data_IF_462275346494
#
_entry.id   IF_462275346494
#
_cell.length_a   1.000
_cell.length_b   1.000
_cell.length_c   1.000
_cell.angle_alpha   90.00
_cell.angle_beta   90.00
_cell.angle_gamma   90.00
#
_symmetry.space_group_name_H-M   'P 1'
#
loop_
_entity.id
_entity.type
_entity.pdbx_description
1 polymer ?
#
# COMPACT_ATOMS: atom_id res chain seq x y z
N UNK A 1 30.26 -2.84 1.80
CA UNK A 1 30.02 -3.59 3.46
C UNK A 1 29.63 -3.02 3.90
N UNK A 2 29.59 -1.51 4.20
CA UNK A 2 28.84 -0.55 5.16
C UNK A 2 27.58 -0.08 5.20
N UNK A 3 27.06 -0.54 3.75
CA UNK A 3 25.69 -1.33 3.95
C UNK A 3 25.17 -1.65 4.87
N UNK A 4 25.82 -3.09 5.09
CA UNK A 4 25.26 -4.26 5.44
C UNK A 4 24.76 -4.36 7.38
N UNK A 5 26.31 -3.17 7.60
CA UNK A 5 25.82 -2.18 9.40
C UNK A 5 24.99 -1.27 8.93
N UNK A 6 25.20 0.05 8.22
CA UNK A 6 23.91 0.51 8.24
C UNK A 6 22.12 -0.04 8.33
N UNK A 7 21.78 -1.53 7.30
CA UNK A 7 20.59 -2.37 7.61
C UNK A 7 20.87 -2.72 8.62
N UNK A 8 21.91 -3.13 9.11
CA UNK A 8 21.69 -4.02 10.85
C UNK A 8 21.50 -2.91 11.75
N UNK A 9 21.76 -2.07 12.06
CA UNK A 9 21.64 -0.72 12.97
C UNK A 9 19.97 -0.68 12.66
N UNK A 10 20.00 -0.07 12.07
CA UNK A 10 18.01 0.40 11.46
C UNK A 10 17.03 -1.09 11.97
N UNK A 11 18.06 -2.11 11.65
CA UNK A 11 17.18 -3.16 12.17
C UNK A 11 17.06 -3.72 14.04
N UNK A 12 18.33 -3.53 14.03
CA UNK A 12 18.12 -3.52 15.47
C UNK A 12 16.90 -2.13 16.51
N UNK A 13 18.12 -1.02 16.14
CA UNK A 13 16.26 -0.26 16.48
C UNK A 13 15.30 0.05 15.98
N UNK A 14 14.70 -0.91 14.84
CA UNK A 14 13.13 -0.97 14.70
C UNK A 14 12.91 -2.34 15.69
N UNK A 15 13.74 -3.29 16.09
CA UNK A 15 13.15 -4.24 16.75
C UNK A 15 13.37 -4.39 18.09
N UNK A 16 14.05 -2.94 18.50
CA UNK A 16 13.87 -2.89 20.02
C UNK A 16 13.18 -1.73 20.38
N UNK A 17 12.05 -0.94 19.33
CA UNK A 17 11.09 0.04 19.42
C UNK A 17 10.15 -0.96 19.20
N UNK A 18 9.84 -2.35 18.54
CA UNK A 18 8.68 -3.14 18.44
C UNK A 18 8.62 -4.12 19.68
N UNK A 19 9.81 -3.96 20.57
CA UNK A 19 9.73 -5.32 21.87
C UNK A 19 9.05 -3.95 23.02
N UNK A 20 10.09 -2.61 23.28
CA UNK A 20 9.54 -1.79 24.02
C UNK A 20 8.68 -0.38 23.78
N UNK A 21 8.80 -0.18 22.72
CA UNK A 21 7.83 0.91 22.36
C UNK A 21 6.99 0.76 20.69
N UNK A 22 5.90 -0.31 21.35
CA UNK A 22 5.04 -0.72 20.14
C UNK A 22 4.31 0.52 19.86
N UNK A 23 3.74 1.75 20.37
CA UNK A 23 3.02 2.76 20.07
C UNK A 23 3.42 3.56 19.38
N UNK A 24 4.67 3.84 19.47
CA UNK A 24 5.78 4.83 18.56
C UNK A 24 5.36 4.36 17.02
N UNK A 25 5.65 2.77 16.96
CA UNK A 25 5.89 2.26 15.62
C UNK A 25 3.85 2.25 14.69
N UNK A 26 2.82 2.26 15.72
CA UNK A 26 1.63 1.76 15.66
C UNK A 26 1.45 3.86 15.46
N UNK A 27 2.28 4.82 15.75
CA UNK A 27 1.67 6.15 15.88
C UNK A 27 2.11 6.62 14.18
N UNK A 28 3.59 6.03 13.82
CA UNK A 28 4.12 6.14 12.21
C UNK A 28 3.27 5.47 11.27
N UNK A 29 2.77 4.07 11.77
CA UNK A 29 1.99 3.34 11.05
C UNK A 29 0.66 3.76 10.98
N UNK A 30 -0.09 4.07 11.79
CA UNK A 30 -1.17 5.21 11.83
C UNK A 30 -1.06 6.55 10.87
N UNK A 31 0.27 7.21 11.16
CA UNK A 31 0.41 8.74 10.43
C UNK A 31 0.50 7.99 8.65
N UNK A 32 0.97 6.94 8.50
CA UNK A 32 1.13 7.00 7.21
C UNK A 32 -0.15 6.36 6.50
N UNK A 33 -1.04 5.36 7.86
CA UNK A 33 -2.06 4.86 6.70
C UNK A 33 -3.21 6.20 6.98
N UNK A 34 -3.48 7.13 7.81
CA UNK A 34 -4.19 8.28 7.61
C UNK A 34 -3.47 9.39 6.15
N UNK A 35 -2.68 9.10 5.83
CA UNK A 35 -1.68 9.40 4.40
C UNK A 35 -2.34 8.84 3.37
N UNK A 36 -2.48 7.38 3.34
CA UNK A 36 -3.33 7.01 2.89
C UNK A 36 -4.80 7.06 2.76
N UNK A 37 -5.11 7.80 3.36
CA UNK A 37 -6.62 8.17 3.22
C UNK A 37 -6.82 9.44 2.20
N UNK A 38 -6.35 8.70 1.03
CA UNK A 38 -7.04 9.22 -0.24
C UNK A 38 -8.72 9.00 -0.18
N UNK A 39 -9.64 8.59 0.26
CA UNK A 39 -10.80 8.67 1.19
C UNK A 39 -11.08 10.36 1.18
N UNK A 40 -10.49 11.35 1.65
CA UNK A 40 -10.77 12.60 1.62
C UNK A 40 -10.41 13.32 0.46
N UNK A 41 -9.07 13.38 -0.66
CA UNK A 41 -9.15 13.86 -1.41
C UNK A 41 -9.88 13.31 -2.53
N UNK A 42 -9.95 12.03 -2.55
CA UNK A 42 -10.77 11.62 -3.68
C UNK A 42 -12.31 11.47 -3.71
N UNK A 43 -12.68 11.28 -2.27
CA UNK A 43 -14.23 11.82 -2.39
C UNK A 43 -14.44 13.10 -2.74
N UNK A 44 -13.64 14.19 -1.93
CA UNK A 44 -13.70 15.54 -2.45
C UNK A 44 -14.25 15.89 -4.04
N UNK A 45 -12.67 15.20 -4.73
CA UNK A 45 -13.01 15.40 -6.33
C UNK A 45 -13.42 14.28 -6.89
N UNK A 46 -14.65 13.59 -6.32
CA UNK A 46 -14.86 12.49 -7.11
C UNK A 46 -16.02 12.22 -8.40
N UNK A 47 -16.18 13.84 -8.39
CA UNK A 47 -17.27 14.22 -9.69
C UNK A 47 -16.22 14.66 -10.85
N UNK A 48 -15.03 15.13 -10.68
CA UNK A 48 -13.86 15.36 -11.81
C UNK A 48 -13.24 14.19 -12.15
N UNK A 49 -12.98 13.22 -10.73
CA UNK A 49 -12.30 11.88 -11.35
C UNK A 49 -13.10 11.08 -11.94
N UNK A 50 -14.59 10.68 -11.93
CA UNK A 50 -15.45 9.59 -12.28
C UNK A 50 -15.81 10.23 -13.25
N UNK A 51 -15.51 11.50 -13.94
CA UNK A 51 -15.99 11.96 -15.19
C UNK A 51 -14.85 11.70 -16.29
N UNK A 52 -14.09 12.06 -15.70
CA UNK A 52 -12.52 11.89 -16.75
C UNK A 52 -12.15 10.27 -16.22
N UNK A 53 -12.78 9.45 -15.35
CA UNK A 53 -13.12 7.81 -15.82
C UNK A 53 -13.38 7.25 -16.68
N UNK A 54 -14.51 7.76 -17.42
CA UNK A 54 -15.73 7.91 -18.22
C UNK A 54 -15.31 8.12 -19.27
N UNK A 55 -14.78 9.43 -19.67
CA UNK A 55 -13.85 9.69 -20.71
C UNK A 55 -12.89 8.71 -21.03
N UNK A 56 -12.28 8.31 -20.45
CA UNK A 56 -11.23 7.23 -20.81
C UNK A 56 -11.60 6.42 -21.08
N UNK A 57 -12.77 5.70 -20.74
CA UNK A 57 -13.75 4.33 -21.14
C UNK A 57 -13.88 4.69 -22.00
N UNK A 58 -14.51 5.66 -22.57
CA UNK A 58 -15.15 5.97 -24.08
C UNK A 58 -14.16 6.26 -25.12
N UNK A 59 -12.84 6.49 -24.67
CA UNK A 59 -11.74 6.41 -25.60
C UNK A 59 -10.87 5.09 -25.58
N UNK A 60 -10.67 4.44 -24.99
CA UNK A 60 -10.45 3.11 -24.73
C UNK A 60 -11.11 2.32 -25.82
N UNK A 61 -12.54 2.73 -25.40
CA UNK A 61 -13.40 1.55 -26.15
C UNK A 61 -13.06 2.30 -27.37
N UNK A 62 -13.45 3.36 -27.76
CA UNK A 62 -13.18 4.06 -29.30
C UNK A 62 -12.00 3.20 -29.94
N UNK A 63 -10.71 3.48 -29.31
CA UNK A 63 -9.27 2.96 -29.73
C UNK A 63 -9.00 1.86 -30.73
N UNK A 64 -10.27 0.91 -29.16
CA UNK A 64 -10.55 -0.90 -29.80
C UNK A 64 -11.27 -1.03 -30.62
N UNK A 65 -11.96 -0.35 -30.96
CA UNK A 65 -13.33 -0.05 -32.25
C UNK A 65 -12.77 0.38 -33.39
N UNK A 66 -11.62 1.01 -33.56
CA UNK A 66 -10.95 1.66 -34.54
C UNK A 66 -9.54 1.19 -35.14
N UNK A 67 -8.80 0.35 -34.51
CA UNK A 67 -7.42 0.27 -34.72
C UNK A 67 -7.16 -1.26 -34.92
N UNK A 68 -6.27 -1.72 -35.51
CA UNK A 68 -5.72 -3.04 -35.75
C UNK A 68 -5.01 -3.87 -34.68
N UNK A 69 -4.76 -3.26 -33.53
CA UNK A 69 -4.56 -3.23 -32.01
C UNK A 69 -5.53 -3.99 -31.28
N UNK A 70 -5.68 -4.86 -32.00
CA UNK A 70 -6.97 -5.58 -31.11
C UNK A 70 -6.21 -6.35 -29.72
N UNK A 71 -5.63 -5.54 -28.64
CA UNK A 71 -5.43 -5.77 -27.53
C UNK A 71 -6.56 -5.63 -26.25
N UNK A 72 -7.01 -7.01 -25.94
CA UNK A 72 -8.11 -7.06 -25.19
C UNK A 72 -7.72 -6.40 -24.14
N UNK A 73 -6.80 -6.10 -23.57
CA UNK A 73 -5.98 -5.50 -22.71
C UNK A 73 -6.96 -3.58 -23.04
N UNK A 74 -6.88 -3.31 -24.06
CA UNK A 74 -7.80 -2.09 -24.18
C UNK A 74 -9.17 -2.56 -23.81
N UNK A 75 -9.48 -3.13 -23.85
CA UNK A 75 -11.53 -3.69 -23.63
C UNK A 75 -11.55 -3.64 -22.32
N UNK A 76 -10.86 -4.55 -21.58
CA UNK A 76 -10.57 -4.95 -19.86
C UNK A 76 -10.75 -3.59 -19.63
N UNK A 77 -9.49 -2.89 -19.99
CA UNK A 77 -8.73 -1.31 -19.38
C UNK A 77 -10.34 -0.62 -19.50
N UNK A 78 -10.81 -0.54 -20.52
CA UNK A 78 -12.00 0.58 -20.79
C UNK A 78 -13.15 -0.13 -19.93
N UNK A 79 -13.44 -1.38 -19.82
CA UNK A 79 -15.02 -1.45 -19.04
C UNK A 79 -13.86 -1.54 -17.72
N UNK A 80 -13.03 -1.74 -17.00
CA UNK A 80 -12.73 -1.32 -16.02
C UNK A 80 -13.04 0.06 -15.29
N UNK A 81 -12.28 1.31 -16.60
CA UNK A 81 -12.42 2.50 -16.08
C UNK A 81 -14.12 2.94 -16.57
N UNK A 82 -14.58 2.44 -17.07
CA UNK A 82 -16.04 2.57 -17.16
C UNK A 82 -16.98 1.89 -16.00
N UNK A 83 -16.81 1.10 -15.42
CA UNK A 83 -17.05 0.66 -14.15
C UNK A 83 -16.78 1.25 -12.68
N UNK A 84 -15.29 2.05 -12.74
CA UNK A 84 -15.08 2.23 -11.82
C UNK A 84 -15.72 4.09 -11.70
N UNK A 85 -15.47 4.53 -12.68
CA UNK A 85 -15.81 6.02 -12.80
C UNK A 85 -17.50 5.61 -12.72
N UNK A 86 -18.15 4.90 -12.95
CA UNK A 86 -20.03 5.08 -12.77
C UNK A 86 -19.50 4.68 -11.27
N UNK A 87 -19.50 3.72 -10.47
CA UNK A 87 -19.49 3.35 -9.19
C UNK A 87 -19.13 4.81 -8.42
N UNK A 88 -17.93 5.55 -8.77
CA UNK A 88 -17.59 6.56 -8.34
C UNK A 88 -18.38 7.89 -8.29
N UNK A 89 -19.53 8.16 -8.91
CA UNK A 89 -20.56 8.98 -9.40
C UNK A 89 -21.87 8.46 -8.60
N UNK A 90 -22.04 6.84 -8.94
CA UNK A 90 -23.80 6.61 -8.69
C UNK A 90 -23.61 6.15 -6.80
N UNK A 91 -22.09 5.60 -6.69
CA UNK A 91 -22.36 4.92 -5.27
C UNK A 91 -20.72 4.91 -4.87
N UNK A 92 -20.58 5.93 -4.50
CA UNK A 92 -18.66 6.15 -4.06
C UNK A 92 -18.38 5.44 -3.12
N UNK A 93 -19.14 5.40 -1.70
CA UNK A 93 -19.38 4.52 -0.44
C UNK A 93 -19.23 3.15 -0.83
N UNK A 94 -19.33 2.25 -1.88
CA UNK A 94 -19.06 1.12 -1.91
C UNK A 94 -17.54 0.80 -2.79
N UNK A 95 -17.06 1.67 -3.38
CA UNK A 95 -15.46 1.64 -3.21
C UNK A 95 -14.79 2.37 -1.97
N UNK A 96 -14.94 2.62 -1.20
CA UNK A 96 -14.86 2.93 -0.14
C UNK A 96 -15.13 2.10 1.18
N UNK A 97 -16.54 1.35 0.38
CA UNK A 97 -16.66 -0.20 1.70
C UNK A 97 -15.47 -1.78 1.26
N UNK A 98 -14.92 -1.42 -0.35
CA UNK A 98 -14.18 -2.75 -0.50
C UNK A 98 -12.68 -2.08 -0.46
N UNK A 99 -12.49 -0.57 -0.57
CA UNK A 99 -11.14 -0.34 -0.01
C UNK A 99 -10.59 -0.84 1.55
N UNK A 100 -12.08 -0.56 2.16
CA UNK A 100 -11.92 -0.21 4.13
C UNK A 100 -11.49 -1.94 3.88
N UNK A 101 -12.45 -2.45 3.20
CA UNK A 101 -12.03 -4.01 3.61
C UNK A 101 -11.14 -4.63 3.16
N UNK A 102 -10.29 -4.08 2.13
CA UNK A 102 -9.21 -4.59 1.32
C UNK A 102 -7.99 -4.03 2.79
N UNK A 103 -8.26 -3.28 2.95
CA UNK A 103 -7.40 -2.27 4.19
C UNK A 103 -7.48 -2.69 5.64
N UNK A 104 -8.47 -3.52 5.78
CA UNK A 104 -9.27 -4.71 7.45
C UNK A 104 -7.88 -5.37 6.67
N UNK A 105 -7.99 -6.14 5.72
CA UNK A 105 -7.22 -7.52 5.70
C UNK A 105 -5.71 -7.19 5.47
N UNK A 106 -5.17 -5.92 5.37
CA UNK A 106 -4.26 -5.27 5.30
C UNK A 106 -3.53 -5.12 6.72
N UNK A 107 -4.35 -4.89 7.46
CA UNK A 107 -4.20 -4.26 8.82
C UNK A 107 -2.95 -5.13 9.91
N UNK A 108 -1.64 -4.68 9.68
CA UNK A 108 -0.42 -5.01 9.67
C UNK A 108 -0.20 -4.84 11.27
N UNK A 109 -0.95 -3.73 11.83
CA UNK A 109 -1.27 -2.98 12.87
C UNK A 109 -1.45 -4.91 14.42
N UNK A 110 -2.34 -4.88 13.52
CA UNK A 110 -3.14 -6.68 14.37
C UNK A 110 -2.03 -7.84 14.31
N UNK A 111 -1.21 -8.22 13.21
CA UNK A 111 -0.13 -8.74 12.90
C UNK A 111 1.04 -8.42 14.22
N UNK A 112 1.54 -7.04 13.44
CA UNK A 112 2.68 -7.13 14.30
C UNK A 112 2.34 -6.72 16.10
N UNK A 113 1.23 -6.18 16.57
CA UNK A 113 0.64 -6.70 18.03
C UNK A 113 0.68 -7.88 18.24
N UNK A 114 0.19 -8.89 17.89
CA UNK A 114 0.10 -10.22 18.52
C UNK A 114 1.16 -10.90 18.25
N UNK A 115 2.24 -10.32 17.45
CA UNK A 115 3.75 -11.50 17.01
C UNK A 115 4.74 -10.19 17.44
N UNK A 116 4.48 -9.33 18.50
CA UNK A 116 5.18 -8.01 18.16
C UNK A 116 6.96 -8.61 19.20
N UNK A 117 6.71 -9.85 19.53
CA UNK A 117 7.75 -10.25 20.49
C UNK A 117 8.83 -11.33 19.73
N UNK A 118 8.32 -12.19 18.92
CA UNK A 118 9.03 -13.04 18.32
C UNK A 118 9.35 -12.48 17.00
N UNK A 119 8.54 -11.28 16.32
CA UNK A 119 8.84 -10.43 15.28
C UNK A 119 10.38 -9.34 15.60
N UNK A 120 9.71 -8.69 16.76
CA UNK A 120 11.02 -7.93 16.87
C UNK A 120 12.59 -9.02 18.00
N UNK A 121 12.57 -9.95 18.30
CA UNK A 121 13.51 -11.01 18.53
C UNK A 121 14.53 -11.45 17.15
N UNK A 122 13.34 -11.79 16.15
CA UNK A 122 13.78 -12.15 14.71
C UNK A 122 15.11 -10.81 14.34
N UNK A 123 14.48 -9.71 14.58
CA UNK A 123 14.68 -8.21 14.10
C UNK A 123 16.52 -8.13 14.66
N UNK A 124 16.42 -8.04 16.10
CA UNK A 124 17.80 -8.15 16.98
C UNK A 124 18.50 -9.48 16.77
N UNK A 125 18.22 -10.70 16.49
CA UNK A 125 18.76 -11.95 16.20
C UNK A 125 19.59 -11.35 14.97
N UNK A 126 18.91 -11.12 13.59
CA UNK A 126 19.23 -10.46 12.32
C UNK A 126 20.30 -9.33 12.71
N UNK A 127 20.23 -8.92 13.17
CA UNK A 127 20.64 -7.23 13.33
C UNK A 127 22.14 -8.13 14.00
N UNK A 128 22.38 -8.84 14.79
CA UNK A 128 23.30 -9.24 15.54
C UNK A 128 24.44 -10.02 14.72
N UNK A 129 23.87 -10.82 13.77
CA UNK A 129 24.17 -11.01 12.80
C UNK A 129 24.45 -10.50 11.89
N UNK A 130 24.02 -9.74 11.33
CA UNK A 130 24.48 -8.72 10.38
C UNK A 130 25.60 -8.02 10.78
N UNK A 131 26.02 -7.52 12.16
CA UNK A 131 27.18 -7.08 12.75
C UNK A 131 27.94 -7.55 12.72
N UNK A 132 27.78 -9.03 13.09
CA UNK A 132 28.77 -10.18 13.26
C UNK A 132 29.30 -10.34 11.99
N UNK A 133 28.71 -10.18 11.24
CA UNK A 133 29.53 -10.94 9.72
C UNK A 133 29.89 -8.90 8.76
N UNK A 134 29.65 -8.12 9.25
CA UNK A 134 30.32 -6.95 8.85
C UNK A 134 31.89 -6.92 9.75
N UNK A 135 31.44 -7.13 10.89
CA UNK A 135 32.89 -7.55 11.63
C UNK A 135 34.13 -8.47 11.16
N UNK A 136 33.60 -9.55 11.20
CA UNK A 136 34.35 -10.94 10.26
C UNK A 136 34.96 -10.52 9.11
N UNK A 137 34.36 -10.04 8.21
CA UNK A 137 34.35 -9.69 6.89
C UNK A 137 35.10 -8.81 6.96
N UNK A 138 35.34 -7.77 7.38
CA UNK A 138 35.36 -5.96 7.12
C UNK A 138 37.22 -5.87 7.19
#
# INVERSE_FOLDING_TARGET
MIIILIIGIISAVFGALLIFVPEAILKAERQANRLFMTDVIFLKNRIPIGIGLLGVSAFLAYTYAGEPLNKIIFLVTAILSGVFGLLLLVSPNTILQAERHANKLYMTDAFFLKNRIPIGIGLIAASVFMVYTYISFS
#
